data_IF_750891329285
#
_entry.id   IF_750891329285
#
_cell.length_a   1.000
_cell.length_b   1.000
_cell.length_c   1.000
_cell.angle_alpha   90.00
_cell.angle_beta   90.00
_cell.angle_gamma   90.00
#
_symmetry.space_group_name_H-M   'P 1'
#
loop_
_entity.id
_entity.type
_entity.pdbx_description
1 polymer ?
#
# COMPACT_ATOMS: atom_id res chain seq x y z
N UNK A 1 16.31 -9.22 17.94
CA UNK A 1 17.13 -9.50 19.25
C UNK A 1 18.12 -9.91 18.84
N UNK A 2 19.42 -9.19 19.60
CA UNK A 2 20.65 -9.08 19.73
C UNK A 2 20.97 -10.47 20.99
N UNK A 3 21.86 -11.49 20.95
CA UNK A 3 21.61 -12.90 21.38
C UNK A 3 22.80 -12.49 22.58
N UNK A 4 22.42 -12.26 23.71
CA UNK A 4 22.77 -12.15 24.68
C UNK A 4 24.00 -13.22 25.14
N UNK A 5 24.03 -13.73 24.67
CA UNK A 5 25.38 -15.15 24.93
C UNK A 5 25.91 -14.96 24.35
N UNK A 6 26.00 -14.52 22.99
CA UNK A 6 26.89 -14.01 21.63
C UNK A 6 27.65 -12.60 22.74
N UNK A 7 27.29 -11.85 22.69
CA UNK A 7 27.91 -10.51 23.60
C UNK A 7 28.55 -10.94 24.64
N UNK A 8 27.90 -11.41 25.84
CA UNK A 8 28.42 -12.16 26.48
C UNK A 8 30.13 -13.32 26.45
N UNK A 9 29.74 -14.08 25.25
CA UNK A 9 31.43 -14.48 24.86
C UNK A 9 32.36 -13.47 24.09
N UNK A 10 31.59 -13.26 23.56
CA UNK A 10 32.53 -11.50 22.65
C UNK A 10 33.06 -10.70 24.37
N UNK A 11 33.00 -10.50 24.72
CA UNK A 11 33.07 -9.73 26.25
C UNK A 11 34.12 -10.51 26.82
N UNK A 12 34.11 -12.46 26.99
CA UNK A 12 34.65 -12.90 27.79
C UNK A 12 35.99 -12.72 27.06
N UNK A 13 35.81 -13.51 26.17
CA UNK A 13 37.23 -12.77 25.18
C UNK A 13 37.99 -12.27 24.83
N UNK A 14 37.35 -10.77 24.47
CA UNK A 14 38.21 -9.12 24.80
C UNK A 14 38.61 -9.32 26.18
N UNK A 15 38.42 -9.50 27.66
CA UNK A 15 38.52 -9.43 28.59
C UNK A 15 39.80 -10.51 28.67
N UNK A 16 39.71 -11.89 28.53
CA UNK A 16 40.77 -12.70 28.32
C UNK A 16 41.95 -12.43 27.59
N UNK A 17 41.42 -11.66 26.39
CA UNK A 17 42.90 -11.06 25.46
C UNK A 17 43.40 -9.86 26.25
N UNK A 18 42.74 -8.84 26.68
CA UNK A 18 43.19 -7.98 28.05
C UNK A 18 44.39 -8.02 28.85
N UNK A 19 43.18 -8.63 29.63
CA UNK A 19 44.12 -9.28 30.71
C UNK A 19 44.81 -10.96 30.54
N UNK A 20 45.45 -11.45 30.72
CA UNK A 20 45.83 -12.90 30.55
C UNK A 20 46.20 -13.48 32.01
N UNK A 21 45.68 -14.50 32.33
CA UNK A 21 45.41 -15.33 33.54
C UNK A 21 46.57 -15.32 34.23
N UNK A 22 47.50 -14.62 33.95
CA UNK A 22 48.95 -14.88 34.46
C UNK A 22 49.16 -13.28 35.75
N UNK A 23 48.03 -12.36 35.20
CA UNK A 23 47.81 -10.69 35.99
C UNK A 23 46.87 -10.51 36.49
N UNK A 24 46.57 -11.57 37.29
CA UNK A 24 44.96 -11.97 38.04
C UNK A 24 45.68 -11.00 39.96
N UNK A 25 45.60 -9.87 39.67
CA UNK A 25 45.54 -9.09 40.85
C UNK A 25 43.88 -8.95 41.44
N UNK A 26 43.57 -9.55 42.47
CA UNK A 26 42.44 -9.46 43.55
C UNK A 26 41.84 -8.24 42.89
N UNK A 27 40.38 -7.94 41.71
CA UNK A 27 39.90 -6.74 41.92
C UNK A 27 39.60 -5.28 42.68
N UNK A 28 39.97 -4.63 42.48
CA UNK A 28 39.76 -3.27 43.66
C UNK A 28 38.57 -3.28 43.76
N UNK A 29 38.36 -2.64 44.99
CA UNK A 29 36.88 -1.92 45.28
C UNK A 29 36.45 -1.43 44.54
N UNK A 30 36.85 -0.34 43.50
CA UNK A 30 37.22 0.63 42.58
C UNK A 30 36.66 -0.26 41.21
N UNK A 31 37.22 -1.37 41.10
CA UNK A 31 36.68 -2.15 39.94
C UNK A 31 35.22 -2.93 40.38
N UNK A 32 35.43 -3.29 41.79
CA UNK A 32 33.65 -3.77 42.11
C UNK A 32 32.66 -2.62 41.43
N UNK A 33 32.88 -1.24 42.48
CA UNK A 33 32.10 -0.19 42.18
C UNK A 33 31.93 -0.19 40.50
N UNK A 34 32.39 -0.07 40.04
CA UNK A 34 32.97 0.03 38.32
C UNK A 34 31.75 -0.88 37.62
N UNK A 35 31.99 -2.20 38.18
CA UNK A 35 30.81 -3.59 37.46
C UNK A 35 30.02 -3.35 37.82
N UNK A 36 29.49 -2.82 39.19
CA UNK A 36 27.84 -2.41 39.67
C UNK A 36 27.49 -1.52 38.97
N UNK A 37 28.03 -0.41 38.49
CA UNK A 37 27.22 0.38 37.27
C UNK A 37 27.31 0.32 36.28
N UNK A 38 27.34 -0.57 35.78
CA UNK A 38 27.73 -1.29 34.62
C UNK A 38 26.74 -2.04 34.23
N UNK A 39 26.37 -3.05 35.66
CA UNK A 39 25.74 -3.62 35.61
C UNK A 39 23.89 -2.93 35.66
N UNK A 40 23.77 -2.02 36.40
CA UNK A 40 23.05 -1.24 36.71
C UNK A 40 22.69 0.02 35.12
N UNK A 41 23.39 -0.15 34.67
CA UNK A 41 23.21 0.64 32.76
C UNK A 41 22.95 -0.26 32.22
N UNK A 42 23.07 -1.46 31.94
CA UNK A 42 22.98 -2.38 31.45
C UNK A 42 21.62 -2.86 31.41
N UNK A 43 21.17 -3.12 32.83
CA UNK A 43 19.71 -3.55 33.59
C UNK A 43 18.99 -2.52 32.93
N UNK A 44 19.23 -0.92 32.96
CA UNK A 44 18.71 -0.14 32.14
C UNK A 44 18.25 -0.02 30.95
N UNK A 45 19.47 -0.69 30.53
CA UNK A 45 18.96 -0.30 28.75
C UNK A 45 18.32 -1.98 28.73
N UNK A 46 18.39 -2.62 29.08
CA UNK A 46 17.67 -4.18 28.57
C UNK A 46 16.15 -3.61 29.28
N UNK A 47 15.85 -2.94 30.30
CA UNK A 47 14.63 -2.93 30.37
C UNK A 47 13.89 -1.51 29.67
N UNK A 48 14.88 -0.61 29.21
CA UNK A 48 14.76 0.30 28.07
C UNK A 48 13.99 0.05 26.66
N UNK A 49 14.70 -1.23 26.76
CA UNK A 49 14.48 -1.69 24.77
C UNK A 49 13.45 -3.04 24.54
N UNK A 50 12.37 -3.12 25.72
CA UNK A 50 11.17 -4.14 25.79
C UNK A 50 10.43 -3.36 24.39
N UNK A 51 10.74 -3.35 23.40
CA UNK A 51 10.30 -3.28 22.25
C UNK A 51 8.71 -4.54 21.98
N UNK A 52 7.91 -4.01 22.57
CA UNK A 52 6.53 -4.71 22.35
C UNK A 52 5.27 -4.46 21.04
N UNK A 53 5.54 -5.31 20.63
CA UNK A 53 4.67 -4.80 18.97
C UNK A 53 3.10 -4.67 19.64
N UNK A 54 3.13 -3.22 19.06
CA UNK A 54 1.72 -2.89 19.64
C UNK A 54 1.28 -3.72 18.23
N UNK A 55 0.12 -4.65 18.66
CA UNK A 55 -1.19 -5.25 17.64
C UNK A 55 -2.32 -4.18 18.01
N UNK A 56 -2.32 -3.05 17.31
CA UNK A 56 -2.65 -1.78 16.72
C UNK A 56 -3.70 -3.51 15.52
N UNK A 57 -4.64 -3.26 16.16
CA UNK A 57 -5.49 -3.90 15.65
C UNK A 57 -6.04 -2.76 14.09
N UNK A 58 -5.14 -2.82 13.14
CA UNK A 58 -5.72 -2.29 11.90
C UNK A 58 -6.61 -2.96 11.32
N UNK A 59 -7.49 -1.99 11.40
CA UNK A 59 -9.33 -2.48 11.01
C UNK A 59 -9.10 -2.56 9.61
N UNK A 60 -8.22 -3.38 9.14
CA UNK A 60 -8.15 -3.80 7.42
C UNK A 60 -7.43 -5.38 7.44
N UNK A 61 -7.93 -5.96 8.39
CA UNK A 61 -8.02 -7.58 7.86
C UNK A 61 -9.48 -7.76 7.27
N UNK A 62 -9.28 -7.14 6.21
CA UNK A 62 -10.55 -6.80 5.33
C UNK A 62 -11.06 -8.76 5.00
N UNK A 63 -11.59 -9.41 6.16
CA UNK A 63 -12.46 -10.55 5.77
C UNK A 63 -12.94 -10.08 4.71
N UNK A 64 -12.53 -10.67 3.52
CA UNK A 64 -13.30 -10.70 2.10
C UNK A 64 -14.18 -12.34 2.54
N UNK A 65 -15.30 -11.58 2.60
CA UNK A 65 -16.85 -13.01 2.65
C UNK A 65 -16.34 -13.36 1.26
N UNK A 66 -16.26 -14.98 1.21
CA UNK A 66 -16.19 -15.56 0.13
C UNK A 66 -17.70 -15.81 -0.95
N UNK A 67 -17.57 -14.56 -1.08
CA UNK A 67 -19.29 -14.41 -1.71
C UNK A 67 -18.85 -14.29 -3.18
N UNK A 68 -18.57 -15.76 -3.98
CA UNK A 68 -18.21 -15.84 -5.48
C UNK A 68 -19.21 -15.48 -6.20
N UNK A 69 -19.86 -14.12 -5.99
CA UNK A 69 -20.57 -13.80 -7.25
C UNK A 69 -19.90 -14.23 -8.49
N UNK A 70 -19.80 -15.01 -9.33
CA UNK A 70 -19.97 -15.09 -10.73
C UNK A 70 -20.19 -13.85 -11.35
N UNK A 71 -19.50 -13.48 -11.51
CA UNK A 71 -19.67 -11.84 -12.45
C UNK A 71 -19.12 -12.83 -14.08
N UNK A 72 -20.56 -13.33 -14.40
CA UNK A 72 -20.04 -13.14 -15.74
C UNK A 72 -19.44 -11.89 -16.44
N UNK A 73 -18.09 -12.12 -17.36
CA UNK A 73 -18.06 -11.21 -18.05
C UNK A 73 -19.15 -10.68 -18.92
N UNK A 74 -19.78 -9.94 -18.82
CA UNK A 74 -20.37 -9.57 -19.39
C UNK A 74 -19.84 -8.81 -20.93
N UNK A 75 -20.52 -9.89 -22.07
CA UNK A 75 -20.41 -9.69 -23.27
C UNK A 75 -20.42 -8.11 -24.03
N UNK A 76 -19.94 -7.32 -23.27
CA UNK A 76 -20.63 -6.41 -23.71
C UNK A 76 -20.28 -5.97 -25.15
N UNK A 77 -21.00 -6.12 -26.52
CA UNK A 77 -21.27 -5.88 -27.59
C UNK A 77 -20.63 -4.63 -28.22
N UNK A 78 -19.58 -4.47 -28.73
CA UNK A 78 -18.81 -3.71 -29.15
C UNK A 78 -19.76 -2.87 -30.44
N UNK A 79 -20.40 -1.55 -29.25
CA UNK A 79 -21.04 -0.82 -30.16
C UNK A 79 -20.51 -0.63 -31.70
N UNK A 80 -20.80 -0.76 -32.90
CA UNK A 80 -20.50 -0.86 -34.41
C UNK A 80 -19.94 0.75 -34.26
N UNK A 81 -18.80 1.40 -34.76
CA UNK A 81 -18.48 1.91 -35.33
C UNK A 81 -18.09 2.29 -36.42
N UNK A 82 -18.98 4.14 -36.94
CA UNK A 82 -19.21 4.31 -38.24
C UNK A 82 -18.24 5.57 -38.95
N UNK A 83 -17.53 4.63 -39.68
CA UNK A 83 -16.34 5.73 -40.46
C UNK A 83 -17.13 5.42 -41.62
N UNK A 84 -17.43 6.49 -42.62
CA UNK A 84 -17.71 6.79 -43.46
C UNK A 84 -18.85 6.24 -44.13
N UNK A 85 -19.96 6.21 -43.22
CA UNK A 85 -21.14 5.43 -43.28
C UNK A 85 -21.41 3.93 -42.88
N UNK A 86 -20.01 3.17 -42.88
CA UNK A 86 -19.89 2.08 -42.81
C UNK A 86 -19.58 1.59 -41.21
N UNK A 87 -20.47 0.95 -40.60
CA UNK A 87 -20.48 -0.05 -39.28
C UNK A 87 -19.63 -1.14 -39.11
N UNK A 88 -18.52 -0.43 -39.00
CA UNK A 88 -17.13 -1.60 -38.37
C UNK A 88 -17.42 -2.30 -36.87
N UNK A 89 -16.82 -3.33 -36.37
CA UNK A 89 -16.47 -3.56 -35.11
C UNK A 89 -15.26 -3.75 -34.53
N UNK A 90 -14.71 -2.83 -33.99
CA UNK A 90 -12.92 -2.89 -33.01
C UNK A 90 -12.30 -4.13 -33.56
N UNK A 91 -13.22 -5.30 -33.64
CA UNK A 91 -12.34 -6.63 -34.07
C UNK A 91 -12.00 -6.52 -35.26
N UNK A 92 -13.00 -6.00 -36.59
CA UNK A 92 -12.88 -5.96 -37.44
C UNK A 92 -11.51 -5.13 -37.95
N UNK A 93 -11.80 -3.94 -37.46
CA UNK A 93 -10.35 -2.60 -37.86
C UNK A 93 -9.31 -3.15 -37.11
N UNK A 94 -9.12 -3.95 -36.12
CA UNK A 94 -7.62 -4.70 -35.92
C UNK A 94 -7.54 -5.25 -36.90
N UNK A 95 -8.77 -6.12 -37.28
CA UNK A 95 -7.78 -7.52 -38.15
C UNK A 95 -7.42 -6.43 -40.05
N UNK A 96 -8.21 -5.41 -40.30
CA UNK A 96 -7.98 -4.77 -40.70
C UNK A 96 -6.39 -4.32 -40.99
N UNK A 97 -6.21 -3.96 -40.07
CA UNK A 97 -4.78 -3.50 -39.88
C UNK A 97 -3.77 -3.69 -39.44
N UNK A 98 -3.69 -4.90 -38.71
CA UNK A 98 -2.83 -6.09 -38.77
C UNK A 98 -2.45 -6.49 -40.30
N UNK A 99 -3.23 -6.79 -41.46
CA UNK A 99 -3.42 -7.38 -42.55
C UNK A 99 -2.89 -6.46 -43.79
N UNK A 100 -3.06 -5.04 -43.55
CA UNK A 100 -2.48 -3.70 -43.72
C UNK A 100 -0.57 -3.65 -43.45
N UNK A 101 -0.02 -4.41 -42.54
CA UNK A 101 0.92 -4.48 -42.24
C UNK A 101 2.12 -5.41 -43.30
N UNK A 102 1.22 -6.68 -43.95
CA UNK A 102 2.14 -7.63 -44.69
C UNK A 102 1.47 -7.44 -46.14
N UNK A 103 0.17 -6.89 -46.36
CA UNK A 103 -0.29 -7.17 -47.90
C UNK A 103 -0.59 -5.56 -48.37
N UNK A 104 -0.94 -5.46 -49.54
CA UNK A 104 -0.74 -4.33 -50.27
C UNK A 104 -1.98 -3.68 -50.46
N UNK A 105 -2.87 -2.47 -50.75
CA UNK A 105 -3.80 -2.13 -50.72
C UNK A 105 -4.97 -2.87 -51.46
N UNK A 106 -4.26 -3.65 -52.84
CA UNK A 106 -5.18 -4.00 -53.45
C UNK A 106 -5.42 -5.28 -52.98
N UNK A 107 -4.83 -6.35 -51.77
CA UNK A 107 -4.87 -6.97 -51.73
C UNK A 107 -5.87 -6.88 -50.40
N UNK A 108 -5.74 -6.00 -49.88
CA UNK A 108 -6.56 -5.64 -48.68
C UNK A 108 -8.02 -5.31 -49.10
N UNK A 109 -8.23 -4.70 -50.02
CA UNK A 109 -9.29 -3.97 -50.60
C UNK A 109 -10.39 -5.60 -51.37
N UNK A 110 -9.32 -6.83 -52.31
CA UNK A 110 -9.80 -7.77 -52.43
C UNK A 110 -10.29 -8.64 -51.07
N UNK A 111 -10.20 -8.46 -49.29
CA UNK A 111 -10.92 -9.07 -48.70
C UNK A 111 -11.45 -8.33 -47.74
N UNK A 112 -11.10 -7.10 -47.99
CA UNK A 112 -12.50 -6.30 -46.98
C UNK A 112 -13.22 -5.35 -48.35
N UNK A 113 -14.03 -5.68 -48.95
CA UNK A 113 -14.60 -4.86 -49.78
C UNK A 113 -15.38 -3.75 -49.02
N UNK A 114 -15.54 -3.55 -48.04
CA UNK A 114 -15.97 -1.99 -47.13
C UNK A 114 -14.96 -1.07 -46.96
N UNK A 115 -13.54 -1.52 -47.24
CA UNK A 115 -12.83 -0.45 -47.29
C UNK A 115 -12.08 0.15 -49.06
N UNK A 116 -13.05 0.86 -49.61
CA UNK A 116 -12.82 1.29 -50.96
C UNK A 116 -11.47 2.09 -51.28
N UNK A 117 -11.33 3.22 -50.11
CA UNK A 117 -10.31 3.99 -50.66
C UNK A 117 -9.16 4.38 -49.34
N UNK A 118 -7.67 4.67 -49.59
CA UNK A 118 -6.76 4.70 -48.96
C UNK A 118 -6.95 5.63 -47.46
N UNK A 119 -7.95 6.52 -47.93
CA UNK A 119 -8.33 7.73 -46.97
C UNK A 119 -8.97 7.00 -45.46
N UNK A 120 -9.85 6.05 -45.89
CA UNK A 120 -10.29 4.91 -45.09
C UNK A 120 -9.88 4.26 -44.14
N UNK A 121 -8.63 3.73 -44.83
CA UNK A 121 -7.53 2.84 -44.40
C UNK A 121 -6.74 3.74 -43.46
N UNK A 122 -6.37 4.83 -43.59
CA UNK A 122 -5.70 6.01 -42.69
C UNK A 122 -6.52 6.33 -41.69
N UNK A 123 -7.55 6.62 -41.82
CA UNK A 123 -8.43 6.53 -40.38
C UNK A 123 -8.99 5.77 -39.42
N UNK A 124 -8.85 4.23 -39.90
CA UNK A 124 -8.92 3.42 -39.36
C UNK A 124 -7.72 3.15 -38.58
N UNK A 125 -6.70 3.34 -39.08
CA UNK A 125 -5.13 3.14 -38.51
C UNK A 125 -5.13 4.38 -37.40
N UNK A 126 -5.73 5.73 -37.79
CA UNK A 126 -5.77 6.79 -36.59
C UNK A 126 -6.38 6.30 -35.78
N UNK A 127 -7.76 5.54 -35.92
CA UNK A 127 -8.56 5.57 -34.97
C UNK A 127 -8.13 4.37 -34.36
N UNK A 128 -7.64 3.63 -34.73
CA UNK A 128 -7.00 2.01 -33.82
C UNK A 128 -5.39 2.77 -33.24
N UNK A 129 -5.04 3.64 -33.53
CA UNK A 129 -3.77 4.27 -32.89
C UNK A 129 -4.03 4.87 -31.56
N UNK A 130 -5.44 5.66 -31.61
CA UNK A 130 -5.36 6.91 -31.20
C UNK A 130 -6.22 6.57 -29.94
N UNK A 131 -6.92 4.70 -30.18
CA UNK A 131 -7.84 3.95 -29.03
C UNK A 131 -6.82 3.14 -28.04
N UNK A 132 -5.78 2.78 -29.05
CA UNK A 132 -5.18 1.56 -28.77
C UNK A 132 -5.68 0.42 -28.21
N UNK A 133 -5.08 -0.64 -28.78
CA UNK A 133 -5.75 -2.15 -28.16
C UNK A 133 -5.91 -1.99 -26.27
N UNK A 134 -6.79 -3.05 -26.09
CA UNK A 134 -7.51 -3.45 -24.91
C UNK A 134 -6.01 -3.52 -24.14
N UNK A 135 -5.26 -4.55 -24.41
CA UNK A 135 -3.90 -4.90 -23.86
C UNK A 135 -2.96 -3.92 -23.67
N UNK A 136 -2.71 -2.72 -24.63
CA UNK A 136 -2.34 -1.90 -24.21
C UNK A 136 -2.66 -0.42 -23.55
N UNK A 137 -4.08 -0.69 -23.45
CA UNK A 137 -4.71 0.43 -22.39
C UNK A 137 -4.79 -0.10 -21.21
N UNK A 138 -4.56 -1.76 -20.96
CA UNK A 138 -4.57 -2.73 -19.69
C UNK A 138 -3.19 -2.22 -19.41
N UNK A 139 -2.02 -2.68 -19.88
CA UNK A 139 -0.39 -2.32 -19.56
C UNK A 139 -0.41 -1.14 -19.21
N UNK A 140 -1.06 0.13 -19.78
CA UNK A 140 -0.81 1.68 -19.38
C UNK A 140 -0.95 1.87 -18.12
N UNK A 141 -2.62 0.80 -17.72
CA UNK A 141 -2.80 1.09 -16.15
C UNK A 141 -1.98 0.62 -14.91
N UNK A 142 -1.37 -0.75 -16.13
CA UNK A 142 -0.81 -1.43 -14.89
C UNK A 142 0.58 -1.26 -14.61
N UNK A 143 1.45 -0.41 -15.46
CA UNK A 143 2.57 0.36 -15.50
C UNK A 143 2.45 1.82 -14.84
N UNK A 144 0.71 2.43 -14.74
CA UNK A 144 1.34 3.68 -14.36
C UNK A 144 0.67 2.93 -12.16
N UNK A 145 -0.69 2.21 -12.39
CA UNK A 145 -0.56 1.94 -10.55
C UNK A 145 0.63 1.30 -10.18
N UNK A 146 1.89 0.20 -10.99
CA UNK A 146 3.23 0.68 -10.03
C UNK A 146 4.05 1.60 -10.47
N UNK A 147 4.13 2.75 -11.05
CA UNK A 147 4.88 3.55 -11.17
C UNK A 147 4.21 4.61 -9.72
N UNK A 148 2.93 4.50 -8.87
CA UNK A 148 2.31 5.63 -7.89
C UNK A 148 2.54 4.47 -6.60
N UNK A 149 2.76 3.01 -6.66
CA UNK A 149 2.85 2.34 -5.46
C UNK A 149 4.54 2.56 -5.50
N UNK A 150 5.57 2.29 -6.22
CA UNK A 150 6.96 2.63 -6.30
C UNK A 150 6.80 4.42 -5.52
N UNK A 151 6.52 5.25 -5.88
CA UNK A 151 6.38 6.61 -5.42
C UNK A 151 6.22 6.93 -4.17
N UNK A 152 5.09 6.04 -3.63
CA UNK A 152 4.76 5.93 -1.98
C UNK A 152 5.98 5.22 -1.35
N UNK A 153 6.31 4.24 -1.92
CA UNK A 153 7.40 3.18 -1.05
C UNK A 153 8.47 4.11 -1.23
N UNK A 154 8.66 4.80 -2.09
CA UNK A 154 10.05 6.01 -1.97
C UNK A 154 9.51 7.22 -0.56
N UNK A 155 8.80 7.40 -0.57
CA UNK A 155 8.44 8.29 0.33
C UNK A 155 7.60 7.65 1.88
N UNK A 156 8.00 6.27 2.12
CA UNK A 156 7.73 5.87 3.07
C UNK A 156 6.20 5.89 3.59
N UNK A 157 5.10 6.51 2.19
CA UNK A 157 3.83 5.89 2.63
C UNK A 157 3.14 4.57 2.98
N UNK A 158 2.31 4.33 3.50
CA UNK A 158 1.52 3.19 3.44
C UNK A 158 0.39 2.81 2.15
N UNK A 159 0.15 2.44 1.27
CA UNK A 159 -0.53 2.15 0.37
C UNK A 159 -1.58 0.78 0.68
N UNK A 160 -2.55 1.00 -0.01
CA UNK A 160 -3.63 -0.59 0.42
C UNK A 160 -4.38 -0.89 -0.57
N UNK A 161 -4.53 -1.90 -0.61
CA UNK A 161 -5.70 -2.71 -2.19
C UNK A 161 -6.51 -1.14 -2.54
N UNK A 162 -7.27 -0.84 -1.96
CA UNK A 162 -8.12 0.04 -2.02
C UNK A 162 -7.74 1.51 -3.33
N UNK A 163 -6.38 1.86 -2.26
CA UNK A 163 -5.78 2.85 -3.05
C UNK A 163 -5.37 2.40 -4.53
N UNK A 164 -4.97 1.59 -4.44
CA UNK A 164 -4.04 0.87 -5.76
C UNK A 164 -5.40 0.56 -6.97
N UNK A 165 -6.64 0.28 -6.39
CA UNK A 165 -7.55 0.02 -7.24
C UNK A 165 -8.55 1.31 -7.68
N UNK A 166 -8.42 2.68 -6.92
CA UNK A 166 -8.84 3.83 -7.14
C UNK A 166 -7.95 3.97 -8.31
N UNK A 167 -6.78 4.41 -7.68
CA UNK A 167 -5.48 4.68 -9.17
C UNK A 167 -5.66 3.89 -10.37
N UNK A 168 -5.94 2.60 -10.44
CA UNK A 168 -6.64 1.60 -11.28
C UNK A 168 -7.78 2.50 -12.40
N UNK A 169 -8.93 2.60 -11.72
CA UNK A 169 -10.06 3.26 -12.16
C UNK A 169 -9.71 4.35 -12.57
N UNK A 170 -9.36 5.39 -11.60
CA UNK A 170 -8.91 6.86 -12.20
C UNK A 170 -8.16 6.67 -13.75
N UNK A 171 -6.84 5.82 -13.70
CA UNK A 171 -6.40 5.74 -15.02
C UNK A 171 -6.94 5.00 -15.82
N UNK A 172 -8.22 4.26 -15.98
CA UNK A 172 -9.03 3.74 -16.89
C UNK A 172 -10.10 4.57 -17.56
N UNK A 173 -10.52 5.55 -16.95
CA UNK A 173 -11.31 6.26 -17.17
C UNK A 173 -10.27 7.55 -17.70
N UNK A 174 -9.36 7.75 -17.65
CA UNK A 174 -8.37 8.51 -18.02
C UNK A 174 -7.80 7.77 -19.79
N UNK A 175 -8.32 6.94 -20.09
CA UNK A 175 -8.13 5.83 -20.90
C UNK A 175 -9.79 5.09 -22.20
N UNK A 176 -10.42 6.23 -21.46
CA UNK A 176 -11.66 5.86 -22.47
C UNK A 176 -11.72 4.72 -22.14
N UNK A 177 -11.44 3.66 -20.97
CA UNK A 177 -11.25 1.99 -21.01
C UNK A 177 -12.44 1.89 -20.17
N UNK A 178 -14.20 1.50 -20.55
CA UNK A 178 -15.41 1.71 -19.40
C UNK A 178 -15.35 0.18 -19.74
N UNK A 179 -15.67 -0.37 -18.69
CA UNK A 179 -16.02 -1.63 -18.35
C UNK A 179 -14.58 -2.22 -17.40
N UNK A 180 -13.50 -1.59 -17.29
CA UNK A 180 -12.41 -1.86 -16.16
C UNK A 180 -12.92 -1.92 -14.77
N UNK A 181 -13.22 -2.90 -14.07
CA UNK A 181 -13.48 -2.66 -13.00
C UNK A 181 -12.45 -2.62 -11.60
N UNK A 182 -11.29 -2.78 -12.01
CA UNK A 182 -10.20 -2.94 -10.91
C UNK A 182 -10.76 -4.45 -10.36
N UNK A 183 -10.66 -5.72 -11.04
CA UNK A 183 -11.40 -6.43 -9.90
C UNK A 183 -10.19 -7.00 -8.87
N UNK A 184 -10.90 -7.89 -7.89
CA UNK A 184 -10.07 -8.39 -6.96
C UNK A 184 -9.11 -9.79 -7.44
N UNK A 185 -9.22 -10.45 -8.96
CA UNK A 185 -8.85 -11.13 -9.42
C UNK A 185 -7.16 -10.35 -10.34
N UNK A 186 -7.80 -9.17 -10.85
CA UNK A 186 -7.07 -8.50 -11.79
C UNK A 186 -5.97 -7.41 -10.75
N UNK A 187 -6.23 -7.62 -9.38
CA UNK A 187 -5.35 -7.19 -8.35
C UNK A 187 -4.46 -7.64 -7.72
N UNK A 188 -4.79 -9.33 -7.65
CA UNK A 188 -4.49 -10.63 -7.56
C UNK A 188 -2.92 -10.60 -8.62
N UNK A 189 -3.26 -11.03 -9.28
CA UNK A 189 -2.40 -10.65 -10.56
C UNK A 189 -1.93 -9.52 -10.59
N UNK A 190 -2.19 -8.38 -11.05
CA UNK A 190 -1.20 -7.02 -10.69
C UNK A 190 -0.01 -6.91 -9.16
N UNK A 191 -0.72 -7.59 -8.12
CA UNK A 191 0.74 -7.75 -7.41
C UNK A 191 1.58 -9.04 -6.97
N UNK A 192 0.96 -10.01 -7.96
CA UNK A 192 1.91 -11.45 -8.17
C UNK A 192 2.93 -10.79 -9.50
N UNK A 193 2.70 -9.58 -10.56
CA UNK A 193 3.57 -9.63 -11.82
C UNK A 193 4.23 -8.47 -11.15
N UNK A 194 4.41 -7.46 -10.20
CA UNK A 194 5.01 -6.75 -9.69
C UNK A 194 5.64 -7.38 -8.52
N UNK A 195 5.83 -8.41 -7.83
CA UNK A 195 5.92 -8.98 -6.90
C UNK A 195 6.03 -8.80 -5.19
N UNK A 196 4.33 -7.80 -5.56
CA UNK A 196 3.89 -6.91 -4.19
C UNK A 196 3.05 -8.07 -3.19
N UNK A 197 3.66 -7.87 -2.23
CA UNK A 197 3.56 -8.70 -1.12
C UNK A 197 2.41 -7.82 0.35
N UNK A 198 1.17 -8.60 0.15
CA UNK A 198 0.84 -7.27 1.88
C UNK A 198 1.67 -7.94 2.67
N UNK A 199 2.00 -6.75 3.34
CA UNK A 199 2.78 -6.50 4.66
C UNK A 199 2.28 -5.87 6.03
N UNK A 200 1.43 -6.91 7.10
CA UNK A 200 1.34 -5.87 8.41
C UNK A 200 2.70 -4.85 8.74
N UNK A 201 2.19 -3.71 8.64
CA UNK A 201 2.58 -2.55 9.15
C UNK A 201 2.75 -3.09 10.97
N UNK A 202 3.93 -3.66 11.32
CA UNK A 202 4.06 -3.78 12.87
C UNK A 202 4.82 -2.06 13.68
N UNK A 203 3.87 -1.80 14.22
CA UNK A 203 4.24 -0.78 14.95
C UNK A 203 5.36 -1.43 16.24
N UNK A 204 6.64 -1.14 16.26
CA UNK A 204 7.02 -1.14 17.62
C UNK A 204 6.67 0.03 18.04
N UNK A 205 6.49 -0.11 19.80
CA UNK A 205 6.25 0.84 20.92
C UNK A 205 7.37 0.07 22.07
N UNK A 206 7.78 1.41 22.43
CA UNK A 206 8.51 1.36 23.44
C UNK A 206 7.49 0.99 24.92
N UNK A 207 7.78 -0.06 26.24
CA UNK A 207 7.26 -0.05 27.41
C UNK A 207 6.39 1.46 27.76
N UNK A 208 7.78 2.12 28.08
CA UNK A 208 6.92 3.62 28.83
C UNK A 208 6.29 4.43 27.75
N UNK A 209 5.75 4.29 26.62
CA UNK A 209 4.82 4.69 25.50
C UNK A 209 3.33 3.44 26.15
N UNK A 210 3.70 2.70 27.07
CA UNK A 210 2.21 1.77 27.35
C UNK A 210 2.08 2.67 28.81
N UNK A 211 2.65 2.53 29.69
CA UNK A 211 2.95 3.44 30.90
C UNK A 211 2.22 4.57 30.52
N UNK A 212 2.11 5.05 30.13
CA UNK A 212 2.20 6.68 29.39
C UNK A 212 0.71 6.87 28.91
N UNK A 213 0.44 5.66 28.24
CA UNK A 213 -1.07 5.58 28.00
C UNK A 213 -2.19 5.01 28.83
N UNK A 214 -1.51 4.20 29.73
CA UNK A 214 -2.21 4.38 31.22
C UNK A 214 -2.72 5.36 32.12
N UNK A 215 -1.42 6.17 32.23
CA UNK A 215 -1.32 7.56 32.71
C UNK A 215 -2.30 8.25 32.00
N UNK A 216 -2.32 8.52 30.77
CA UNK A 216 -3.02 9.68 29.90
C UNK A 216 -5.03 8.90 30.09
N UNK A 217 -5.08 7.63 30.21
CA UNK A 217 -6.45 7.28 30.24
C UNK A 217 -6.75 7.26 31.32
N UNK A 218 -6.24 6.92 32.85
CA UNK A 218 -6.59 7.51 34.02
C UNK A 218 -6.47 8.82 34.36
N UNK A 219 -5.65 9.51 33.61
CA UNK A 219 -5.88 10.94 33.54
C UNK A 219 -6.95 11.01 32.89
N UNK A 220 -7.81 11.19 32.13
CA UNK A 220 -8.77 11.54 31.03
C UNK A 220 -10.21 10.89 32.27
N UNK A 221 -10.12 9.73 32.57
CA UNK A 221 -11.16 9.49 33.49
C UNK A 221 -11.18 10.27 34.88
N UNK A 222 -10.32 10.85 35.83
CA UNK A 222 -10.06 11.69 36.35
C UNK A 222 -10.84 13.10 35.79
N UNK A 223 -10.15 13.57 34.77
CA UNK A 223 -10.75 14.49 34.14
C UNK A 223 -12.50 14.45 34.25
N UNK A 224 -12.99 13.80 33.73
CA UNK A 224 -14.27 13.56 33.09
C UNK A 224 -15.20 13.38 34.78
N UNK A 225 -14.52 12.56 35.32
CA UNK A 225 -15.12 12.85 37.18
C UNK A 225 -15.64 14.03 37.45
N UNK A 226 -14.24 15.07 37.50
CA UNK A 226 -14.08 16.06 38.03
C UNK A 226 -15.14 17.31 37.64
N UNK A 227 -14.80 17.14 36.11
CA UNK A 227 -15.81 17.90 35.41
C UNK A 227 -16.99 17.68 35.58
N UNK A 228 -17.56 16.45 35.65
CA UNK A 228 -19.07 15.61 35.65
C UNK A 228 -19.28 16.71 37.46
N UNK A 229 -18.34 16.63 38.51
CA UNK A 229 -18.67 16.95 39.87
C UNK A 229 -19.17 18.52 40.06
N UNK A 230 -18.62 19.35 38.45
CA UNK A 230 -18.38 20.90 38.17
C UNK A 230 -19.60 21.09 38.01
N UNK A 231 -19.94 20.16 36.49
CA UNK A 231 -21.29 20.65 35.37
C UNK A 231 -22.29 21.23 36.44
N UNK A 232 -22.63 20.27 37.47
CA UNK A 232 -23.84 20.80 38.01
C UNK A 232 -24.34 22.24 38.57
N UNK A 233 -22.78 22.88 39.15
CA UNK A 233 -22.70 23.97 39.59
C UNK A 233 -22.90 24.95 38.83
N UNK A 234 -23.10 24.85 37.63
CA UNK A 234 -23.07 26.32 36.50
C UNK A 234 -24.59 25.47 35.51
N UNK A 235 -25.31 26.82 35.20
CA UNK A 235 -26.74 26.93 34.34
C UNK A 235 -26.14 26.22 33.18
N UNK A 236 -27.19 25.49 33.07
CA UNK A 236 -27.22 24.49 31.53
C UNK A 236 -27.02 25.50 30.61
N UNK A 237 -27.52 26.80 30.71
CA UNK A 237 -27.48 27.67 29.31
C UNK A 237 -25.71 27.90 29.02
N UNK A 238 -24.78 27.83 30.18
CA UNK A 238 -23.60 28.28 30.40
C UNK A 238 -22.94 27.12 30.15
N UNK A 239 -23.18 26.19 29.87
CA UNK A 239 -22.47 24.76 29.57
C UNK A 239 -22.21 23.87 28.36
N UNK A 240 -21.26 24.76 27.41
CA UNK A 240 -20.97 25.11 26.20
C UNK A 240 -20.41 23.26 25.98
N UNK A 241 -20.62 22.66 24.65
CA UNK A 241 -19.64 21.79 24.38
C UNK A 241 -19.27 22.13 22.77
N UNK A 242 -17.97 22.24 23.40
CA UNK A 242 -17.20 22.11 22.01
C UNK A 242 -17.29 21.80 20.85
N UNK A 243 -17.29 20.02 20.53
CA UNK A 243 -17.74 19.32 19.26
C UNK A 243 -18.89 19.48 19.06
N UNK A 244 -19.55 19.86 19.96
CA UNK A 244 -21.40 20.40 19.20
C UNK A 244 -21.31 21.96 18.73
N UNK A 245 -20.63 23.12 18.84
CA UNK A 245 -20.38 24.36 18.85
C UNK A 245 -19.82 24.68 17.45
N UNK A 246 -20.34 24.00 16.61
CA UNK A 246 -20.30 24.29 15.15
C UNK A 246 -20.01 26.31 15.04
N UNK A 247 -19.08 26.77 15.15
CA UNK A 247 -18.72 28.34 15.06
C UNK A 247 -18.97 28.23 13.75
N UNK A 248 -19.60 28.93 13.15
CA UNK A 248 -19.83 29.35 11.39
C UNK A 248 -19.44 30.52 11.68
#
# INVERSE_FOLDING_TARGET
MINTNNVLNLFSELVRRKYPESARNEPSSNDHELADQLFLLFDQLLNSTELLVDNIVTLDFDIYNDDNEDYEEESTETNPIIIDGIKYSYATMIAVVEYSKTHTFLSLRNRYRSIKYKQQLRRIKQYVNAQGTRKQKLQRIDEYVFSEFVRARESYLPIHDFDLRGLAIKKARSLNLNGFTASHRWMLDFKRRHNISSRKITKLITKNHLDDREKILKSAENFVKIVNNVIPNYPVDYVLNTDQSSFK
#
